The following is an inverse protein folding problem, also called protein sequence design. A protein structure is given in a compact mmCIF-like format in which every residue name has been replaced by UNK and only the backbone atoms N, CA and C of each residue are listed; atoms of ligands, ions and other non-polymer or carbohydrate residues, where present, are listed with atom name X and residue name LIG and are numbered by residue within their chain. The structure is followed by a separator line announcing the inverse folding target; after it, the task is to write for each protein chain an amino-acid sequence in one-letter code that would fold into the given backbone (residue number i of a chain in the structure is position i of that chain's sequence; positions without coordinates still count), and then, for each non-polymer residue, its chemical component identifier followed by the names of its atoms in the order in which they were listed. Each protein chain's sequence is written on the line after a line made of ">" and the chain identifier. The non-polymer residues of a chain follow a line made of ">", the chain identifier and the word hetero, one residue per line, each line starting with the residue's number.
data_IF_784342344211
#
_entry.id   IF_784342344211
#
_cell.length_a   1.000
_cell.length_b   1.000
_cell.length_c   1.000
_cell.angle_alpha   90.00
_cell.angle_beta   90.00
_cell.angle_gamma   90.00
#
_symmetry.space_group_name_H-M   'P 1'
#
loop_
_entity.id
_entity.type
_entity.pdbx_description
1 polymer ?
#
# COMPACT_ATOMS: atom_id res chain seq x y z
N UNK A 1 11.26 -5.69 -34.76
CA UNK A 1 10.69 -4.85 -35.03
C UNK A 1 9.19 -4.64 -34.81
N UNK A 2 8.23 -4.30 -33.96
CA UNK A 2 7.14 -4.68 -33.84
C UNK A 2 6.68 -3.96 -35.09
N UNK A 3 5.43 -4.50 -35.17
CA UNK A 3 4.52 -3.71 -36.31
C UNK A 3 3.47 -2.98 -36.05
N UNK A 4 3.16 -2.00 -36.38
CA UNK A 4 2.90 -0.44 -36.08
C UNK A 4 1.26 -0.63 -36.02
N UNK A 5 0.61 -2.02 -35.90
CA UNK A 5 -1.11 -2.32 -35.65
C UNK A 5 -1.53 -2.22 -34.13
N UNK A 6 -0.62 -2.68 -33.29
CA UNK A 6 -1.14 -2.65 -31.99
C UNK A 6 -1.90 -4.01 -31.63
N UNK A 7 -1.79 -4.50 -32.34
CA UNK A 7 -1.93 -6.12 -32.26
C UNK A 7 -1.09 -7.19 -32.18
N UNK A 8 -1.34 -7.66 -30.85
CA UNK A 8 0.01 -8.85 -29.93
C UNK A 8 -0.53 -9.81 -31.05
N UNK A 9 0.49 -10.85 -31.16
CA UNK A 9 0.03 -12.60 -31.16
C UNK A 9 0.23 -12.93 -30.26
N UNK A 10 -0.71 -14.05 -30.23
CA UNK A 10 -0.59 -15.12 -29.60
C UNK A 10 -0.28 -15.75 -28.94
N UNK A 11 1.32 -15.43 -29.44
CA UNK A 11 3.17 -16.09 -28.56
C UNK A 11 3.13 -15.54 -27.75
N UNK A 12 2.88 -13.67 -28.11
CA UNK A 12 3.41 -12.97 -27.12
C UNK A 12 2.50 -12.92 -25.59
N UNK A 13 1.35 -13.36 -25.65
CA UNK A 13 0.16 -13.61 -24.78
C UNK A 13 0.67 -15.33 -24.02
N UNK A 14 1.32 -16.23 -24.85
CA UNK A 14 2.03 -17.15 -24.35
C UNK A 14 3.41 -17.14 -23.38
N UNK A 15 4.02 -16.10 -23.67
CA UNK A 15 5.22 -16.28 -23.22
C UNK A 15 5.08 -15.16 -21.74
N UNK A 16 3.68 -14.65 -21.39
CA UNK A 16 3.34 -13.99 -19.86
C UNK A 16 2.83 -15.18 -19.23
N UNK A 17 2.76 -16.28 -19.62
CA UNK A 17 1.63 -17.18 -18.99
C UNK A 17 2.66 -18.87 -18.66
N UNK A 18 3.27 -18.32 -19.94
CA UNK A 18 4.05 -20.27 -20.03
C UNK A 18 5.95 -20.17 -19.64
N UNK A 19 6.61 -19.47 -20.02
CA UNK A 19 8.30 -19.11 -19.25
C UNK A 19 9.10 -18.36 -20.34
N UNK A 20 9.71 -17.74 -19.69
CA UNK A 20 10.64 -16.57 -20.10
C UNK A 20 11.31 -16.55 -21.81
N UNK A 21 11.45 -15.02 -22.28
CA UNK A 21 11.49 -14.20 -21.87
C UNK A 21 10.34 -12.93 -21.85
N UNK A 22 9.50 -12.95 -21.18
CA UNK A 22 8.83 -11.34 -21.09
C UNK A 22 9.45 -10.16 -21.69
N UNK A 23 8.93 -9.24 -22.53
CA UNK A 23 9.99 -7.81 -22.20
C UNK A 23 9.89 -7.38 -21.28
N UNK A 24 11.52 -6.75 -21.01
CA UNK A 24 11.62 -6.41 -19.82
C UNK A 24 11.10 -4.90 -19.19
N UNK A 25 10.20 -4.49 -20.50
CA UNK A 25 9.61 -3.07 -20.14
C UNK A 25 8.34 -3.76 -19.49
N UNK A 26 7.75 -4.89 -19.43
CA UNK A 26 6.51 -5.55 -19.56
C UNK A 26 6.73 -6.40 -17.68
N UNK A 27 7.80 -6.75 -17.31
CA UNK A 27 8.42 -7.49 -16.56
C UNK A 27 8.36 -6.56 -15.59
N UNK A 28 8.93 -5.49 -15.70
CA UNK A 28 9.19 -4.56 -14.82
C UNK A 28 8.11 -4.04 -13.95
N UNK A 29 7.09 -3.31 -15.04
CA UNK A 29 5.60 -3.42 -14.51
C UNK A 29 4.64 -4.37 -13.61
N UNK A 30 5.00 -5.02 -13.84
CA UNK A 30 4.05 -5.85 -13.01
C UNK A 30 5.14 -7.33 -11.77
N UNK A 31 6.52 -6.59 -12.07
CA UNK A 31 7.70 -7.21 -10.98
C UNK A 31 7.69 -6.91 -9.31
N UNK A 32 7.29 -7.07 -8.39
CA UNK A 32 8.08 -6.85 -7.57
C UNK A 32 9.14 -6.37 -7.38
N UNK A 33 9.83 -5.82 -6.58
CA UNK A 33 10.72 -5.20 -6.80
C UNK A 33 11.59 -4.93 -5.00
N UNK A 34 11.71 -6.10 -4.61
CA UNK A 34 12.06 -5.78 -3.32
C UNK A 34 13.27 -4.76 -3.16
N UNK A 35 13.80 -3.64 -2.38
CA UNK A 35 14.89 -3.07 -2.30
C UNK A 35 15.60 -3.83 -1.87
N UNK A 36 17.14 -3.64 -2.21
CA UNK A 36 18.07 -3.31 -1.01
C UNK A 36 17.87 -3.48 0.43
N UNK A 37 17.89 -4.19 1.44
CA UNK A 37 17.22 -3.69 2.69
C UNK A 37 17.62 -2.90 3.41
N UNK A 38 17.37 -1.37 4.07
CA UNK A 38 17.87 -0.63 4.55
C UNK A 38 17.79 -0.28 5.92
N UNK A 39 17.14 -1.35 6.77
CA UNK A 39 17.12 -1.48 7.94
C UNK A 39 17.21 -3.32 8.33
N UNK A 40 17.97 -3.63 10.04
CA UNK A 40 17.79 -4.66 10.49
C UNK A 40 16.61 -4.72 11.54
N UNK A 41 16.83 -5.99 11.66
CA UNK A 41 16.46 -6.37 13.18
C UNK A 41 16.96 -7.31 14.06
N UNK A 42 17.49 -6.93 15.12
CA UNK A 42 18.61 -7.81 16.35
C UNK A 42 17.93 -9.24 16.24
N UNK A 43 18.54 -10.23 16.71
CA UNK A 43 18.00 -11.40 16.28
C UNK A 43 17.22 -11.85 18.10
N UNK A 44 17.05 -11.38 19.09
CA UNK A 44 16.44 -11.27 19.83
C UNK A 44 15.33 -11.15 20.02
N UNK A 45 14.93 -10.05 19.03
CA UNK A 45 13.66 -9.40 18.79
C UNK A 45 12.48 -10.14 17.83
N UNK A 46 13.48 -11.51 16.88
CA UNK A 46 12.86 -12.60 16.04
C UNK A 46 11.95 -13.19 16.94
N UNK A 47 12.03 -13.64 18.09
CA UNK A 47 11.22 -14.28 18.55
C UNK A 47 9.58 -14.09 18.55
N UNK A 48 8.71 -14.71 17.47
CA UNK A 48 7.45 -14.72 17.17
C UNK A 48 7.12 -14.12 18.47
N UNK A 49 6.29 -13.12 18.69
CA UNK A 49 5.12 -12.58 19.23
C UNK A 49 3.47 -13.22 18.55
N UNK A 50 3.49 -14.41 18.59
CA UNK A 50 1.92 -15.09 18.24
C UNK A 50 0.78 -13.95 19.00
N UNK A 51 0.16 -13.38 18.08
CA UNK A 51 -0.87 -12.60 18.82
C UNK A 51 -1.69 -13.08 19.61
N UNK A 52 -1.39 -13.91 20.92
CA UNK A 52 -1.69 -13.70 21.99
C UNK A 52 -1.84 -13.04 23.34
N UNK A 53 -1.66 -12.91 24.57
CA UNK A 53 -1.44 -11.42 25.27
C UNK A 53 -0.42 -11.83 26.10
N UNK A 54 0.66 -10.43 26.19
CA UNK A 54 1.92 -10.38 26.85
C UNK A 54 2.99 -10.55 26.18
N UNK A 55 3.41 -9.67 25.17
CA UNK A 55 5.59 -9.95 25.37
C UNK A 55 5.75 -8.33 24.71
N UNK A 56 6.39 -8.06 25.26
CA UNK A 56 7.38 -6.88 25.28
C UNK A 56 7.87 -6.46 24.17
N UNK A 57 7.13 -4.87 23.76
CA UNK A 57 7.68 -4.50 21.93
C UNK A 57 9.24 -4.75 21.80
N UNK A 58 10.24 -4.89 20.91
CA UNK A 58 11.27 -5.70 20.70
C UNK A 58 11.70 -4.19 20.25
N UNK A 59 13.30 -3.59 21.17
CA UNK A 59 13.93 -2.66 20.06
C UNK A 59 14.48 -2.60 19.19
N UNK A 60 14.25 -1.76 17.99
CA UNK A 60 15.31 -1.08 16.59
C UNK A 60 16.40 -0.67 17.01
N UNK A 61 17.14 -1.48 16.53
CA UNK A 61 18.55 -0.99 16.09
C UNK A 61 19.20 0.10 15.23
N UNK A 62 18.55 -0.03 13.73
CA UNK A 62 18.90 0.56 12.34
C UNK A 62 18.26 1.57 11.72
N UNK A 63 16.70 1.50 12.21
CA UNK A 63 15.74 2.25 11.39
C UNK A 63 16.30 3.70 11.51
N UNK A 64 16.48 4.13 11.13
CA UNK A 64 16.50 5.67 10.53
C UNK A 64 16.14 7.04 11.64
N UNK A 65 16.67 7.55 12.38
CA UNK A 65 15.93 8.36 13.22
C UNK A 65 14.98 7.89 14.54
N UNK A 66 15.55 5.62 15.00
CA UNK A 66 14.42 5.46 15.59
C UNK A 66 15.02 6.15 17.22
N UNK A 67 16.55 6.22 17.25
CA UNK A 67 16.83 6.15 18.21
C UNK A 67 16.79 7.73 19.21
N UNK A 68 15.98 8.96 18.04
CA UNK A 68 15.35 9.97 18.74
C UNK A 68 14.47 10.13 19.50
N UNK A 69 13.04 9.26 19.51
CA UNK A 69 12.13 9.33 19.67
C UNK A 69 11.84 7.92 19.98
N UNK A 70 12.38 6.90 20.30
CA UNK A 70 11.67 5.15 20.76
C UNK A 70 10.56 5.21 21.42
N UNK A 71 10.13 5.75 22.01
CA UNK A 71 8.76 6.13 22.38
C UNK A 71 7.69 6.42 21.45
N UNK A 72 8.31 6.44 20.58
CA UNK A 72 6.74 6.95 19.55
C UNK A 72 6.78 6.01 18.00
N UNK A 73 7.47 4.98 18.61
CA UNK A 73 7.94 3.85 17.50
C UNK A 73 7.53 2.38 18.19
N UNK A 74 6.16 1.36 17.67
CA UNK A 74 6.29 -0.03 18.15
C UNK A 74 6.55 -1.21 17.43
N UNK A 75 8.14 -2.17 17.33
CA UNK A 75 8.03 -3.32 16.46
C UNK A 75 7.16 -4.01 16.33
N UNK A 76 6.36 -4.68 15.70
CA UNK A 76 5.70 -6.00 15.73
C UNK A 76 6.57 -6.92 14.58
N UNK A 77 6.84 -7.91 15.06
CA UNK A 77 7.11 -9.24 14.01
C UNK A 77 5.63 -9.69 14.17
N UNK A 78 5.02 -10.29 13.04
CA UNK A 78 3.53 -10.72 12.95
C UNK A 78 3.49 -11.99 11.96
N UNK A 79 3.57 -13.19 12.37
CA UNK A 79 3.28 -14.26 11.33
C UNK A 79 1.35 -13.93 10.59
N UNK A 80 1.90 -14.33 9.24
CA UNK A 80 0.52 -14.09 8.18
C UNK A 80 -0.01 -15.57 8.12
N UNK A 81 -1.36 -15.62 7.50
CA UNK A 81 -2.24 -17.20 7.21
C UNK A 81 -1.27 -17.86 6.17
N UNK A 82 -0.06 -17.38 5.67
CA UNK A 82 0.58 -18.01 4.47
C UNK A 82 2.12 -18.45 5.38
N UNK A 83 2.17 -18.40 6.40
CA UNK A 83 3.35 -18.64 7.32
C UNK A 83 4.76 -17.66 7.05
N UNK A 84 4.53 -16.82 6.43
CA UNK A 84 5.17 -15.60 6.62
C UNK A 84 5.46 -14.57 7.80
N UNK A 85 6.59 -14.17 8.21
CA UNK A 85 6.40 -13.63 9.15
C UNK A 85 6.90 -12.17 8.12
N UNK A 86 6.01 -10.83 8.87
CA UNK A 86 6.24 -9.40 8.47
C UNK A 86 6.32 -8.42 9.42
N UNK A 87 6.98 -7.50 9.16
CA UNK A 87 7.36 -6.28 10.14
C UNK A 87 6.46 -5.41 9.76
N UNK A 88 5.61 -4.92 11.35
CA UNK A 88 5.29 -3.50 10.92
C UNK A 88 5.91 -2.64 12.07
N UNK A 89 5.67 -1.26 11.63
CA UNK A 89 5.98 -0.12 13.18
C UNK A 89 5.15 0.72 13.07
N UNK A 90 4.32 0.49 14.32
CA UNK A 90 3.42 1.51 14.22
C UNK A 90 3.84 2.71 15.33
N UNK A 91 3.46 4.07 14.19
CA UNK A 91 3.96 5.32 14.83
C UNK A 91 3.12 6.01 15.34
N UNK A 92 3.47 6.25 16.63
CA UNK A 92 2.09 6.82 17.55
C UNK A 92 2.43 8.34 17.29
N UNK A 93 1.02 9.14 17.28
CA UNK A 93 0.94 10.74 17.59
C UNK A 93 1.45 10.85 18.88
N UNK A 94 1.87 12.16 19.52
CA UNK A 94 1.83 12.29 20.40
C UNK A 94 0.44 13.22 21.43
N UNK A 95 -0.30 13.45 20.86
CA UNK A 95 -1.18 13.80 20.92
C UNK A 95 -2.81 12.69 20.47
N UNK A 96 -4.02 12.37 21.65
CA UNK A 96 -4.95 11.77 21.04
C UNK A 96 -5.82 11.62 19.90
N UNK A 97 -5.13 10.62 18.94
CA UNK A 97 -5.25 10.78 17.66
C UNK A 97 -6.81 10.11 17.52
N UNK A 98 -7.32 10.97 16.32
CA UNK A 98 -8.97 10.36 16.31
C UNK A 98 -8.67 9.01 15.18
N UNK A 99 -8.02 8.98 14.09
CA UNK A 99 -7.86 8.07 13.52
C UNK A 99 -6.21 7.46 13.58
N UNK A 100 -6.26 5.91 12.98
CA UNK A 100 -5.03 4.95 12.64
C UNK A 100 -5.21 4.82 11.27
N UNK A 101 -3.88 5.54 10.33
CA UNK A 101 -3.87 4.91 9.22
C UNK A 101 -2.85 3.58 9.06
N UNK A 102 -3.59 2.76 8.17
CA UNK A 102 -2.87 1.83 7.67
C UNK A 102 -2.28 1.71 6.53
N UNK A 103 -0.63 1.77 6.32
CA UNK A 103 -0.17 1.76 4.97
C UNK A 103 0.48 0.83 4.63
N UNK A 104 -0.02 0.59 2.89
CA UNK A 104 0.89 -0.30 1.99
C UNK A 104 1.47 0.45 1.17
N UNK A 105 2.68 0.40 1.13
CA UNK A 105 3.65 1.25 0.39
C UNK A 105 3.87 0.61 -1.32
N UNK A 106 4.65 1.98 -1.86
CA UNK A 106 4.91 1.45 -3.41
C UNK A 106 6.33 0.32 -3.32
N UNK A 107 5.91 0.11 -4.57
CA UNK A 107 7.29 -1.05 -4.98
C UNK A 107 8.82 0.16 -4.89
N UNK A 108 9.75 -0.88 -4.86
CA UNK A 108 10.96 -0.82 -4.66
C UNK A 108 11.69 0.18 -3.11
N UNK A 109 10.37 -0.12 -2.31
CA UNK A 109 10.62 0.84 -0.90
C UNK A 109 10.55 -0.07 0.04
N UNK A 110 11.04 -0.56 1.77
CA UNK A 110 10.72 -0.59 2.51
C UNK A 110 10.48 0.32 4.04
N UNK A 111 10.83 0.06 4.86
CA UNK A 111 9.89 0.63 5.65
C UNK A 111 11.00 1.80 6.26
N UNK A 112 12.13 1.44 6.03
CA UNK A 112 13.06 2.02 6.90
C UNK A 112 13.23 3.46 5.88
N UNK A 113 13.22 3.18 4.50
CA UNK A 113 12.80 5.07 3.84
C UNK A 113 12.33 5.56 4.16
N UNK A 114 11.15 4.86 4.50
CA UNK A 114 9.51 5.55 4.58
C UNK A 114 9.18 6.37 5.98
N UNK A 115 9.85 5.53 7.18
CA UNK A 115 9.53 5.93 8.50
C UNK A 115 9.74 7.16 8.91
N UNK A 116 10.70 7.91 8.55
CA UNK A 116 10.52 9.74 8.59
C UNK A 116 9.62 10.32 8.06
N UNK A 117 9.23 10.14 6.67
CA UNK A 117 8.20 11.18 6.14
C UNK A 117 7.05 10.71 7.02
N UNK A 118 6.39 9.28 7.31
CA UNK A 118 5.44 8.79 8.16
C UNK A 118 5.39 9.51 9.28
N UNK A 119 6.40 9.31 10.15
CA UNK A 119 6.72 10.32 11.55
C UNK A 119 6.27 11.93 11.62
N UNK A 120 6.58 12.34 10.29
CA UNK A 120 6.22 13.80 10.34
C UNK A 120 4.69 13.77 9.71
N UNK A 121 4.38 12.94 8.53
CA UNK A 121 2.98 12.67 8.85
C UNK A 121 2.26 13.12 9.44
N UNK A 122 2.58 11.71 10.69
CA UNK A 122 1.65 11.18 11.64
C UNK A 122 1.22 13.25 12.78
N UNK A 123 2.40 13.31 12.57
CA UNK A 123 2.15 14.68 13.55
C UNK A 123 1.72 15.94 12.87
N UNK A 124 1.49 15.86 11.78
CA UNK A 124 0.63 17.30 10.84
C UNK A 124 -0.47 16.65 10.55
N UNK A 125 -1.01 15.33 10.65
CA UNK A 125 -2.11 14.88 10.63
C UNK A 125 -3.25 14.48 11.56
N UNK A 126 -2.86 14.40 12.63
CA UNK A 126 -2.79 14.22 14.12
C UNK A 126 -3.49 12.65 13.89
N UNK A 127 -2.58 12.03 13.08
CA UNK A 127 -3.18 10.63 13.16
C UNK A 127 -1.99 9.54 13.49
N UNK A 128 -2.30 8.40 13.99
CA UNK A 128 -1.58 7.07 14.14
C UNK A 128 -0.91 6.77 12.83
N UNK A 129 0.11 5.47 12.51
CA UNK A 129 0.30 5.03 11.14
C UNK A 129 0.88 4.01 11.56
N UNK A 130 0.31 2.70 10.99
CA UNK A 130 0.84 1.68 10.93
C UNK A 130 1.64 1.20 9.51
N UNK A 131 3.25 1.21 9.50
CA UNK A 131 3.70 1.04 8.62
C UNK A 131 3.95 -0.80 8.68
N UNK A 132 3.87 -1.68 7.26
CA UNK A 132 4.57 -2.57 7.42
C UNK A 132 5.02 -3.01 5.73
N UNK A 133 6.16 -4.13 6.15
CA UNK A 133 6.71 -4.77 5.19
C UNK A 133 6.35 -5.61 4.44
N UNK A 134 6.00 -5.64 3.26
CA UNK A 134 5.81 -7.26 2.19
C UNK A 134 6.67 -8.34 2.76
N UNK A 135 5.75 -9.70 2.62
CA UNK A 135 6.53 -10.37 2.28
C UNK A 135 7.99 -10.72 1.29
N UNK A 136 9.04 -10.75 1.58
CA UNK A 136 10.48 -10.62 0.66
C UNK A 136 11.06 -9.51 0.71
N UNK A 137 10.32 -8.45 1.51
CA UNK A 137 10.59 -6.51 1.12
C UNK A 137 11.07 -6.47 2.95
N UNK A 138 12.32 -5.80 3.19
CA UNK A 138 12.71 -5.19 4.09
C UNK A 138 13.48 -6.68 4.96
N UNK A 139 12.90 -6.62 6.22
CA UNK A 139 13.64 -7.88 7.54
C UNK A 139 12.41 -8.97 6.94
N UNK A 140 11.23 -8.80 6.49
CA UNK A 140 9.99 -9.80 6.28
C UNK A 140 10.21 -10.99 5.54
N UNK A 141 10.13 -11.99 5.91
CA UNK A 141 10.54 -13.29 5.31
C UNK A 141 9.17 -14.04 4.15
N UNK A 142 10.12 -14.69 3.23
CA UNK A 142 8.67 -15.59 2.29
C UNK A 142 9.19 -14.43 0.83
N UNK A 143 8.39 -14.51 -0.02
CA UNK A 143 8.27 -13.99 -1.74
C UNK A 143 7.34 -13.61 -1.99
N UNK A 144 7.74 -12.06 -2.53
CA UNK A 144 6.28 -11.26 -2.99
C UNK A 144 5.55 -11.74 -3.93
N UNK A 145 4.19 -11.99 -3.69
CA UNK A 145 3.05 -12.11 -4.43
C UNK A 145 1.84 -11.54 -4.43
N UNK A 146 0.90 -12.02 -5.05
CA UNK A 146 -0.36 -10.90 -5.08
C UNK A 146 -1.46 -11.71 -3.97
N UNK A 147 -1.35 -12.96 -3.43
CA UNK A 147 -1.59 -13.87 -2.02
C UNK A 147 -0.83 -13.53 -1.28
N UNK A 148 0.35 -13.08 -1.13
CA UNK A 148 1.05 -12.87 0.00
C UNK A 148 0.56 -11.40 0.27
N UNK A 149 1.13 -10.12 -0.09
CA UNK A 149 0.53 -9.20 -0.09
C UNK A 149 -1.02 -8.92 0.65
N UNK A 150 -1.75 -9.31 -0.07
CA UNK A 150 -3.14 -9.50 0.82
C UNK A 150 -3.11 -10.17 1.92
N UNK A 151 -2.35 -11.16 2.43
CA UNK A 151 -2.36 -11.84 3.91
C UNK A 151 -1.68 -11.24 4.39
N UNK A 152 -0.30 -10.33 4.25
CA UNK A 152 0.26 -9.34 4.67
C UNK A 152 -0.61 -8.34 5.33
N UNK A 153 -1.11 -7.81 4.39
CA UNK A 153 -2.79 -6.37 4.89
C UNK A 153 -3.33 -7.07 6.11
N UNK A 154 -4.04 -8.39 5.86
CA UNK A 154 -4.95 -8.72 6.82
C UNK A 154 -4.04 -8.79 8.37
N UNK A 155 -3.06 -9.41 7.84
CA UNK A 155 -1.97 -9.54 8.78
C UNK A 155 -1.96 -8.18 10.20
N UNK A 156 -1.18 -7.17 9.24
CA UNK A 156 -1.42 -5.90 9.67
C UNK A 156 -2.32 -5.21 9.91
N UNK A 157 -3.84 -5.18 9.67
CA UNK A 157 -5.14 -4.98 10.35
C UNK A 157 -5.23 -6.02 11.53
N UNK A 158 -5.07 -7.23 11.61
CA UNK A 158 -5.34 -7.93 12.55
C UNK A 158 -4.44 -6.89 14.20
N UNK A 159 -3.57 -6.64 13.54
CA UNK A 159 -2.44 -6.23 14.42
C UNK A 159 -3.11 -4.90 14.77
N UNK A 160 -3.66 -3.83 14.37
CA UNK A 160 -4.54 -2.83 14.60
C UNK A 160 -5.64 -3.25 15.64
N UNK A 161 -6.29 -4.00 15.14
CA UNK A 161 -7.38 -4.33 15.59
C UNK A 161 -7.96 -5.56 17.12
N UNK A 162 -6.76 -6.12 17.22
CA UNK A 162 -6.40 -7.09 18.17
C UNK A 162 -5.01 -6.88 19.32
N UNK A 163 -3.81 -6.28 18.57
CA UNK A 163 -3.20 -5.70 19.70
C UNK A 163 -3.15 -4.74 19.55
N UNK A 164 -3.73 -3.57 19.60
CA UNK A 164 -3.93 -2.22 19.51
C UNK A 164 -5.58 -1.86 20.07
N UNK A 165 -6.09 -2.73 19.90
CA UNK A 165 -8.10 -2.82 19.90
C UNK A 165 -8.72 -1.52 19.34
N UNK A 166 -8.41 -1.08 18.29
CA UNK A 166 -8.17 0.16 17.08
C UNK A 166 -9.78 -0.64 17.08
N UNK A 167 -11.10 0.48 16.86
CA UNK A 167 -11.95 0.45 16.08
C UNK A 167 -12.12 0.77 14.31
N UNK A 168 -12.93 -0.68 13.84
CA UNK A 168 -12.81 -0.28 12.35
C UNK A 168 -12.70 0.74 11.97
N UNK A 169 -14.24 1.56 12.24
CA UNK A 169 -14.28 2.73 11.57
C UNK A 169 -13.65 4.26 12.35
N UNK A 170 -12.20 3.54 13.23
CA UNK A 170 -11.08 4.46 13.37
C UNK A 170 -9.78 3.89 12.48
N UNK A 171 -9.90 3.40 11.77
CA UNK A 171 -8.86 2.75 10.62
C UNK A 171 -8.99 3.29 9.46
N UNK A 172 -8.15 3.82 9.17
CA UNK A 172 -7.92 4.76 7.69
C UNK A 172 -7.10 3.73 6.36
N UNK A 173 -7.30 2.89 5.32
CA UNK A 173 -6.73 2.13 4.58
C UNK A 173 -6.06 3.27 3.46
N UNK A 174 -4.33 3.04 3.30
CA UNK A 174 -3.87 3.92 2.85
C UNK A 174 -2.73 3.02 1.48
N UNK A 175 -3.25 2.47 0.36
CA UNK A 175 -1.93 2.08 -0.48
C UNK A 175 -2.15 3.35 -1.35
N UNK A 176 -0.59 2.96 -1.25
CA UNK A 176 0.24 3.86 -2.78
C UNK A 176 0.73 3.21 -4.15
N UNK A 177 0.73 3.11 -5.16
CA UNK A 177 1.14 2.40 -6.17
C UNK A 177 0.60 0.78 -5.87
N UNK A 178 1.71 -0.35 -6.07
CA UNK A 178 1.41 -1.31 -6.04
C UNK A 178 -0.08 -1.29 -4.39
N UNK A 179 0.60 -1.11 -3.42
CA UNK A 179 0.10 -1.09 -2.12
C UNK A 179 -1.29 -0.55 -2.28
N UNK A 180 -1.79 -0.21 -3.75
CA UNK A 180 -3.25 -0.09 -4.05
C UNK A 180 -3.90 -1.59 -3.90
N UNK A 181 -3.50 -2.53 -4.02
CA UNK A 181 -3.61 -4.17 -4.54
C UNK A 181 -4.29 -4.45 -3.04
N UNK A 182 -3.54 -4.62 -2.08
CA UNK A 182 -3.73 -5.07 -0.57
C UNK A 182 -4.95 -4.29 0.08
N UNK A 183 -4.88 -2.85 -0.27
CA UNK A 183 -5.66 -1.86 0.07
C UNK A 183 -7.10 -1.92 -0.43
N UNK A 184 -7.26 -2.17 -1.69
CA UNK A 184 -8.45 -2.71 -2.26
C UNK A 184 -9.28 -3.66 -2.01
N UNK A 185 -8.30 -4.83 -1.79
CA UNK A 185 -8.59 -6.12 -1.57
C UNK A 185 -9.19 -6.23 0.24
N UNK A 186 -8.79 -5.87 1.07
CA UNK A 186 -9.09 -5.63 2.31
C UNK A 186 -10.20 -4.75 2.33
N UNK A 187 -9.97 -3.19 1.74
CA UNK A 187 -11.59 -2.78 2.16
C UNK A 187 -13.01 -3.23 1.40
N UNK A 188 -12.41 -4.25 0.58
CA UNK A 188 -13.69 -4.85 -0.14
C UNK A 188 -14.85 -6.14 0.49
N UNK A 189 -13.39 -6.03 1.07
CA UNK A 189 -14.01 -7.21 2.67
C UNK A 189 -14.51 -6.53 3.84
N UNK A 190 -13.71 -5.54 4.32
CA UNK A 190 -13.68 -5.17 5.33
C UNK A 190 -14.25 -3.67 5.55
N UNK A 191 -15.12 -2.99 6.42
CA UNK A 191 -15.60 -1.80 6.78
C UNK A 191 -14.62 -0.92 7.57
N UNK A 192 -14.30 0.30 7.09
CA UNK A 192 -13.07 0.91 7.33
C UNK A 192 -13.49 2.15 7.52
N UNK A 193 -12.77 3.30 8.08
CA UNK A 193 -13.23 4.68 8.35
C UNK A 193 -13.15 5.21 7.44
N UNK A 194 -12.27 4.95 6.32
CA UNK A 194 -11.86 5.62 4.73
C UNK A 194 -10.76 4.78 4.24
N UNK A 195 -10.54 5.36 2.74
CA UNK A 195 -10.17 4.24 1.92
C UNK A 195 -8.62 5.33 1.21
N UNK A 196 -7.91 5.91 0.98
CA UNK A 196 -6.86 6.39 0.29
C UNK A 196 -6.36 5.42 -1.17
N UNK A 197 -6.38 6.11 -2.18
CA UNK A 197 -5.65 5.07 -3.15
C UNK A 197 -4.92 6.14 -4.01
N UNK A 198 -3.32 6.45 -3.71
CA UNK A 198 -2.22 7.12 -4.68
C UNK A 198 -2.00 6.43 -5.93
N UNK A 199 -1.73 7.01 -6.53
CA UNK A 199 -1.56 6.61 -7.85
C UNK A 199 -1.56 5.13 -8.15
N UNK A 200 -3.16 4.75 -8.04
CA UNK A 200 -3.50 3.70 -8.41
C UNK A 200 -3.53 3.04 -9.68
N UNK A 201 -3.36 1.75 -9.87
CA UNK A 201 -3.87 0.89 -11.05
C UNK A 201 -4.70 0.09 -11.09
N UNK A 202 -5.26 0.17 -12.44
CA UNK A 202 -7.14 -0.98 -12.33
C UNK A 202 -6.59 -2.41 -12.35
N UNK A 203 -5.74 -3.14 -13.24
CA UNK A 203 -5.28 -4.08 -12.70
C UNK A 203 -3.64 -4.05 -13.59
N UNK A 204 -2.87 -5.72 -13.27
CA UNK A 204 -1.72 -5.79 -13.93
C UNK A 204 -1.93 -5.84 -15.26
N UNK A 205 -2.77 -6.71 -16.08
CA UNK A 205 -2.51 -6.47 -17.20
C UNK A 205 -2.49 -5.71 -17.99
N UNK A 206 -3.76 -4.45 -17.45
CA UNK A 206 -3.62 -3.22 -18.32
C UNK A 206 -2.94 -2.23 -17.52
N UNK A 207 -1.74 -2.55 -16.86
CA UNK A 207 -0.32 -1.68 -16.53
C UNK A 207 0.34 -1.98 -18.23
N UNK A 208 0.44 -3.30 -18.56
CA UNK A 208 1.36 -3.89 -19.31
C UNK A 208 0.57 -3.52 -20.87
N UNK A 209 -1.03 -3.93 -20.98
CA UNK A 209 -1.53 -3.51 -22.23
C UNK A 209 -2.38 -2.23 -22.03
N UNK A 210 -2.19 -0.87 -22.27
CA UNK A 210 -3.13 -0.20 -22.09
C UNK A 210 -4.56 0.36 -22.44
N UNK A 211 -4.52 -0.31 -24.01
CA UNK A 211 -5.40 -0.42 -24.94
C UNK A 211 -6.47 -1.46 -24.43
N UNK A 212 -6.42 -2.73 -23.64
CA UNK A 212 -7.09 -3.29 -23.07
C UNK A 212 -8.06 -3.31 -22.04
N UNK A 213 -9.29 -3.36 -22.56
CA UNK A 213 -10.50 -2.27 -21.92
C UNK A 213 -11.24 -3.65 -20.85
N UNK A 214 -11.23 -4.92 -21.17
CA UNK A 214 -11.90 -5.45 -20.02
C UNK A 214 -11.13 -6.79 -19.29
N UNK A 215 -11.34 -6.50 -17.72
CA UNK A 215 -10.52 -7.56 -17.36
C UNK A 215 -10.88 -8.93 -17.08
N UNK A 216 -9.76 -9.67 -17.11
CA UNK A 216 -10.59 -11.34 -17.55
C UNK A 216 -9.82 -12.35 -16.24
N UNK A 217 -10.29 -13.18 -16.07
CA UNK A 217 -10.13 -14.36 -14.70
C UNK A 217 -8.64 -14.07 -14.37
N UNK A 218 -7.44 -14.55 -15.23
CA UNK A 218 -6.44 -14.40 -15.13
C UNK A 218 -5.75 -13.26 -14.53
N UNK A 219 -6.30 -11.91 -14.65
CA UNK A 219 -5.77 -10.82 -14.15
C UNK A 219 -5.26 -10.46 -13.27
N UNK A 220 -4.20 -10.20 -12.87
CA UNK A 220 -3.48 -10.38 -11.47
C UNK A 220 -3.81 -9.11 -10.68
N UNK A 221 -3.79 -8.31 -9.78
CA UNK A 221 -3.97 -7.34 -9.17
C UNK A 221 -5.16 -6.95 -9.59
N UNK A 222 -6.02 -7.42 -9.78
CA UNK A 222 -7.24 -6.69 -10.19
C UNK A 222 -8.15 -6.38 -9.07
N UNK A 223 -8.15 -4.62 -9.20
CA UNK A 223 -8.64 -3.47 -8.45
C UNK A 223 -9.53 -3.04 -8.83
N UNK A 224 -9.85 -3.02 -10.23
CA UNK A 224 -11.32 -2.72 -10.91
C UNK A 224 -12.42 -3.71 -10.81
N UNK A 225 -11.95 -5.07 -10.55
CA UNK A 225 -12.85 -5.85 -10.12
C UNK A 225 -13.60 -5.91 -8.88
N UNK A 226 -12.67 -5.65 -8.12
CA UNK A 226 -12.95 -5.06 -6.34
C UNK A 226 -13.72 -3.51 -5.29
N UNK A 227 -12.98 -2.78 -6.01
CA UNK A 227 -13.05 -1.22 -5.90
C UNK A 227 -14.60 -1.30 -5.65
N UNK A 228 -15.61 -1.64 -6.41
CA UNK A 228 -17.13 -1.06 -6.29
C UNK A 228 -17.69 -1.67 -5.08
N UNK A 229 -16.96 -2.98 -4.31
CA UNK A 229 -17.53 -3.44 -3.46
C UNK A 229 -16.83 -2.26 -2.38
N UNK A 230 -16.59 -1.61 -2.17
CA UNK A 230 -16.16 -0.58 -1.14
C UNK A 230 -17.34 0.32 -0.45
N UNK A 231 -17.26 -0.28 0.23
CA UNK A 231 -18.81 1.19 1.28
C UNK A 231 -17.85 1.79 1.70
N UNK A 232 -16.77 2.14 2.34
CA UNK A 232 -16.16 3.24 3.08
C UNK A 232 -15.71 4.44 2.35
N UNK A 233 -15.65 5.55 2.49
CA UNK A 233 -15.27 6.70 1.00
C UNK A 233 -13.92 6.37 1.07
N UNK A 234 -13.76 6.65 0.01
CA UNK A 234 -12.84 6.63 -1.17
C UNK A 234 -11.88 8.17 -1.51
N UNK A 235 -10.77 8.36 -1.26
CA UNK A 235 -9.94 9.36 -1.78
C UNK A 235 -8.95 8.67 -3.09
N UNK A 236 -9.30 9.31 -3.85
CA UNK A 236 -7.80 9.22 -4.90
C UNK A 236 -7.61 10.63 -4.96
N UNK A 237 -5.96 9.74 -5.38
CA UNK A 237 -4.82 10.81 -5.44
C UNK A 237 -4.31 10.57 -6.74
N UNK A 238 -3.57 11.23 -7.68
CA UNK A 238 -3.09 10.85 -8.81
C UNK A 238 -2.09 11.88 -9.60
N UNK A 239 -0.86 12.12 -10.01
CA UNK A 239 -0.56 12.89 -10.89
C UNK A 239 -0.45 12.88 -12.05
N UNK A 240 -0.65 14.16 -12.92
CA UNK A 240 -1.43 14.19 -14.25
C UNK A 240 -0.45 13.57 -15.17
N UNK A 241 1.01 13.88 -14.69
CA UNK A 241 2.35 13.51 -15.48
C UNK A 241 2.85 12.20 -15.32
N UNK A 242 2.05 11.47 -14.80
CA UNK A 242 2.54 10.20 -14.39
C UNK A 242 3.09 9.52 -15.20
N UNK A 243 4.25 9.24 -15.84
CA UNK A 243 4.69 8.43 -16.83
C UNK A 243 4.64 6.65 -16.87
N UNK A 244 4.63 6.19 -15.35
CA UNK A 244 4.50 4.87 -14.88
C UNK A 244 2.72 4.87 -14.67
N UNK A 245 2.39 5.17 -14.33
CA UNK A 245 0.75 4.55 -14.06
C UNK A 245 -0.01 6.01 -14.99
N UNK A 246 -0.88 5.65 -15.84
CA UNK A 246 -1.27 7.04 -16.60
C UNK A 246 -2.89 6.97 -15.59
N UNK A 247 -2.71 8.46 -15.69
CA UNK A 247 -3.70 8.98 -14.97
C UNK A 247 -5.45 8.38 -15.01
N UNK A 248 -5.46 8.13 -16.29
CA UNK A 248 -6.81 7.19 -16.74
C UNK A 248 -7.10 6.02 -15.37
N UNK A 249 -6.09 5.56 -15.26
CA UNK A 249 -6.36 4.33 -13.79
C UNK A 249 -6.95 5.31 -12.66
N UNK A 250 -6.50 6.09 -12.50
CA UNK A 250 -7.10 6.90 -11.09
C UNK A 250 -8.69 7.03 -11.36
N UNK A 251 -8.31 8.07 -12.28
CA UNK A 251 -10.13 8.02 -13.00
C UNK A 251 -10.94 7.11 -13.44
N UNK A 252 -10.54 5.86 -14.00
CA UNK A 252 -11.23 4.79 -13.64
C UNK A 252 -11.80 4.01 -12.61
N UNK A 253 -10.73 3.99 -11.53
CA UNK A 253 -11.12 3.81 -10.31
C UNK A 253 -11.85 4.83 -9.82
N UNK A 254 -11.80 5.96 -9.27
CA UNK A 254 -12.77 6.76 -8.82
C UNK A 254 -14.07 6.56 -9.51
N UNK A 255 -14.26 6.74 -10.66
CA UNK A 255 -15.45 6.14 -11.72
C UNK A 255 -16.18 5.06 -10.86
N UNK A 256 -15.74 4.15 -10.51
CA UNK A 256 -16.22 2.87 -10.01
C UNK A 256 -16.42 3.02 -8.68
N UNK A 257 -15.69 3.71 -7.98
CA UNK A 257 -16.06 3.60 -6.35
C UNK A 257 -17.65 4.06 -5.96
N UNK A 258 -18.20 3.23 -5.11
CA UNK A 258 -19.65 4.44 -4.89
C UNK A 258 -19.72 5.27 -4.11
N UNK A 259 -18.82 5.02 -3.06
CA UNK A 259 -18.83 6.35 -1.94
C UNK A 259 -17.24 7.04 -1.97
N UNK A 260 -17.01 7.41 -2.91
CA UNK A 260 -15.97 8.66 -3.16
C UNK A 260 -16.34 10.18 -3.19
N UNK A 261 -14.70 10.43 -2.32
CA UNK A 261 -15.04 11.65 -2.40
C UNK A 261 -14.42 12.47 -3.54
N UNK A 262 -14.33 13.89 -3.46
CA UNK A 262 -13.50 14.76 -4.40
C UNK A 262 -11.89 14.05 -4.63
N UNK A 263 -11.37 13.66 -5.85
CA UNK A 263 -10.56 12.85 -6.29
C UNK A 263 -9.21 14.89 -5.75
N UNK A 264 -7.77 14.35 -5.77
CA UNK A 264 -6.90 15.18 -6.12
C UNK A 264 -6.08 14.74 -7.26
N UNK A 265 -6.18 15.58 -8.54
CA UNK A 265 -5.54 15.41 -9.54
C UNK A 265 -3.89 16.93 -9.27
N UNK A 266 -3.13 16.33 -9.36
CA UNK A 266 -1.52 16.83 -9.26
C UNK A 266 -1.52 17.35 -10.52
N UNK A 267 -1.56 18.69 -11.10
CA UNK A 267 -1.06 19.12 -12.59
C UNK A 267 0.40 19.31 -12.21
N UNK A 268 1.11 18.54 -13.04
CA UNK A 268 2.43 18.51 -13.89
C UNK A 268 2.90 17.28 -12.47
N UNK A 269 2.55 17.05 -11.97
CA UNK A 269 3.12 15.69 -10.80
C UNK A 269 3.35 14.39 -11.50
N UNK A 270 4.51 13.97 -11.24
CA UNK A 270 4.50 12.28 -11.80
C UNK A 270 4.20 11.21 -10.38
N UNK A 271 4.90 10.04 -10.40
CA UNK A 271 4.70 9.00 -10.11
C UNK A 271 5.35 9.01 -8.41
N UNK A 272 6.45 9.54 -8.13
CA UNK A 272 6.86 9.67 -7.26
C UNK A 272 7.14 10.83 -6.67
N UNK A 273 6.94 12.10 -6.79
CA UNK A 273 6.81 13.46 -6.62
C UNK A 273 5.95 14.20 -5.56
N UNK A 274 4.56 12.98 -5.50
CA UNK A 274 3.07 13.66 -5.66
C UNK A 274 3.18 14.55 -4.32
N UNK A 275 3.69 13.90 -3.08
CA UNK A 275 4.15 14.18 -1.82
C UNK A 275 4.75 15.67 -1.58
N UNK A 276 5.60 16.16 -1.98
CA UNK A 276 6.66 17.76 -2.48
C UNK A 276 5.66 18.51 -2.70
N UNK A 277 4.20 18.04 -3.28
CA UNK A 277 2.85 19.71 -3.75
C UNK A 277 2.47 19.49 -2.68
N UNK A 278 2.09 20.89 -2.11
CA UNK A 278 1.10 21.54 -0.85
C UNK A 278 -0.03 20.86 -0.71
N UNK A 279 -0.55 20.64 -1.89
CA UNK A 279 -1.81 19.96 -2.21
C UNK A 279 -2.10 18.89 -1.48
N UNK A 280 -1.48 18.12 -1.67
CA UNK A 280 -1.11 16.52 -0.94
C UNK A 280 -1.74 16.62 0.42
N UNK A 281 -0.84 17.03 1.32
CA UNK A 281 -0.84 17.51 2.52
C UNK A 281 -2.65 18.15 2.60
N UNK A 282 -3.13 19.25 2.04
CA UNK A 282 -4.05 19.91 2.33
C UNK A 282 -5.11 18.88 2.06
N UNK A 283 -5.05 18.16 0.89
CA UNK A 283 -6.57 17.20 0.63
C UNK A 283 -6.53 15.87 2.23
N UNK A 284 -5.54 15.75 2.22
CA UNK A 284 -5.10 14.65 3.48
C UNK A 284 -6.14 14.86 4.21
N UNK A 285 -5.57 16.38 4.88
CA UNK A 285 -6.41 16.89 5.89
C UNK A 285 -7.42 17.06 6.01
N UNK A 286 -7.65 17.73 5.03
CA UNK A 286 -9.74 17.56 4.66
C UNK A 286 -10.54 16.66 4.68
N UNK A 287 -9.64 15.28 4.12
CA UNK A 287 -10.38 14.11 3.94
C UNK A 287 -10.55 13.51 5.10
N UNK A 288 -9.16 13.34 6.16
CA UNK A 288 -9.41 12.99 7.87
C UNK A 288 -10.17 13.84 8.48
N UNK A 289 -10.40 14.79 8.52
CA UNK A 289 -10.30 16.17 9.53
C UNK A 289 -11.95 16.71 9.15
N UNK A 290 -12.29 16.93 8.29
CA UNK A 290 -13.75 16.95 7.80
C UNK A 290 -14.69 16.05 6.89
N UNK A 291 -14.16 15.17 6.04
CA UNK A 291 -14.96 14.02 5.37
C UNK A 291 -15.43 13.05 6.26
N UNK A 292 -14.37 12.64 7.25
CA UNK A 292 -14.70 11.25 8.08
C UNK A 292 -15.11 11.48 8.89
N UNK A 293 -15.29 12.84 9.41
CA UNK A 293 -15.79 12.75 11.20
C UNK A 293 -17.08 13.33 10.28
N UNK A 294 -18.06 13.47 9.73
CA UNK A 294 -19.05 13.67 9.24
C UNK A 294 -19.90 12.69 9.13
#
# INVERSE_FOLDING_TARGET
>A
MPDDTGQWNWKELFCLFCWPPCPRAIAAKLAFMPPVKTYNIKEDVRKVQTIWPNTESPSLTTIPNYHQHPERFDLIVARTSRCNKIVCVYVKNRENPTFTILFSHGNAVDIGQILDFYRDLTSAMRCNVLLYDYSGFGESTGKPSERNINADITTAWNVLRYKYEIPADKIVLYGQSIGTVPTVDLASRQQCAGVILQSPFTSGLRLVFPNWKIARPFDVFNNIGKVHRIKSRVLVIHGTDDSIIDISHGRELHNRCRNKVDPLWISGAGHNNIEIYPQFIQRLDRFLNKELIK
#
